data_IF_408645709190
#
_entry.id   IF_408645709190
#
_cell.length_a   1.000
_cell.length_b   1.000
_cell.length_c   1.000
_cell.angle_alpha   90.00
_cell.angle_beta   90.00
_cell.angle_gamma   90.00
#
_symmetry.space_group_name_H-M   'P 1'
#
loop_
_entity.id
_entity.type
_entity.pdbx_description
1 polymer ?
#
# COMPACT_ATOMS: atom_id res chain seq x y z
N UNK A 1 35.16 -3.69 -5.05
CA UNK A 1 34.08 -2.97 -6.39
C UNK A 1 33.15 -3.04 -5.29
N UNK A 2 33.05 -1.97 -4.24
CA UNK A 2 32.31 -0.61 -4.38
C UNK A 2 31.47 -0.54 -5.78
N UNK A 3 30.44 -0.31 -5.68
CA UNK A 3 29.14 0.84 -6.37
C UNK A 3 28.15 -0.59 -6.97
N UNK A 4 27.12 -0.35 -6.36
CA UNK A 4 25.79 -0.75 -7.14
C UNK A 4 24.68 -0.05 -5.65
N UNK A 5 25.19 0.83 -5.14
CA UNK A 5 24.20 1.25 -4.13
C UNK A 5 23.32 2.53 -5.00
N UNK A 6 22.87 2.69 -5.96
CA UNK A 6 22.21 3.77 -6.35
C UNK A 6 21.00 3.39 -6.79
N UNK A 7 19.43 3.15 -6.01
CA UNK A 7 18.53 3.92 -6.64
C UNK A 7 17.29 3.51 -5.34
N UNK A 8 17.38 4.71 -4.59
CA UNK A 8 16.75 4.76 -3.34
C UNK A 8 16.93 6.17 -3.31
N UNK A 9 16.39 7.14 -4.14
CA UNK A 9 16.15 8.25 -3.62
C UNK A 9 15.65 8.98 -4.57
N UNK A 10 14.53 9.19 -5.29
CA UNK A 10 13.78 9.86 -6.48
C UNK A 10 12.53 9.69 -6.30
N UNK A 11 12.03 10.21 -4.88
CA UNK A 11 10.29 10.01 -5.22
C UNK A 11 9.72 11.27 -4.26
N UNK A 12 10.73 11.49 -3.47
CA UNK A 12 10.19 12.62 -2.73
C UNK A 12 10.78 14.61 -2.80
N UNK A 13 10.24 14.81 -4.41
CA UNK A 13 10.16 16.25 -4.64
C UNK A 13 8.24 16.39 -5.23
N UNK A 14 7.34 16.22 -4.79
CA UNK A 14 5.98 16.40 -4.75
C UNK A 14 6.27 17.82 -4.01
N UNK A 15 6.16 18.79 -4.69
CA UNK A 15 5.75 19.96 -3.91
C UNK A 15 4.37 19.90 -2.86
N UNK A 16 4.12 20.12 -1.42
CA UNK A 16 3.29 20.10 -0.91
C UNK A 16 2.34 21.11 -1.34
N UNK A 17 1.37 21.59 -1.99
CA UNK A 17 0.90 22.36 -2.22
C UNK A 17 -0.77 21.96 -2.62
N UNK A 18 -1.67 21.85 -1.75
CA UNK A 18 -2.70 22.51 -1.36
C UNK A 18 -3.29 22.43 0.20
N UNK A 19 -3.27 23.74 0.68
CA UNK A 19 -4.36 23.93 1.53
C UNK A 19 -5.19 24.44 0.69
N UNK A 20 -6.89 23.90 1.24
CA UNK A 20 -7.86 23.56 1.10
C UNK A 20 -9.02 22.90 0.89
N UNK A 21 -9.73 22.44 1.71
CA UNK A 21 -11.03 22.14 1.39
C UNK A 21 -11.26 21.93 3.29
N UNK A 22 -12.33 22.68 3.77
CA UNK A 22 -12.76 22.85 5.01
C UNK A 22 -13.23 21.07 5.42
N UNK A 23 -12.21 21.02 6.62
CA UNK A 23 -12.67 19.50 7.73
C UNK A 23 -13.73 19.61 7.91
N UNK A 24 -14.66 18.73 7.60
CA UNK A 24 -15.67 18.58 8.06
C UNK A 24 -15.44 17.28 9.59
N UNK A 25 -15.99 18.35 10.52
CA UNK A 25 -15.32 17.33 12.19
C UNK A 25 -15.10 15.95 12.47
N UNK A 26 -15.96 15.40 11.29
CA UNK A 26 -16.23 14.00 11.14
C UNK A 26 -15.22 13.05 10.62
N UNK A 27 -14.76 13.64 9.47
CA UNK A 27 -13.69 12.56 8.52
C UNK A 27 -11.79 12.92 9.31
N UNK A 28 -11.07 12.01 9.77
CA UNK A 28 -10.20 11.55 10.16
C UNK A 28 -9.01 12.42 9.24
N UNK A 29 -9.17 12.32 8.45
CA UNK A 29 -7.91 11.92 6.59
C UNK A 29 -9.30 12.79 5.51
N UNK A 30 -8.29 13.69 4.89
CA UNK A 30 -8.98 14.75 3.50
C UNK A 30 -9.07 13.53 2.12
N UNK A 31 -9.45 14.04 1.69
CA UNK A 31 -10.14 13.39 0.18
C UNK A 31 -8.48 12.93 -0.37
N UNK A 32 -7.30 13.55 -0.16
CA UNK A 32 -5.99 13.35 -1.28
C UNK A 32 -5.41 11.96 -0.17
N UNK A 33 -5.26 12.56 0.90
CA UNK A 33 -4.65 11.06 2.16
C UNK A 33 -5.59 9.74 1.63
N UNK A 34 -6.61 9.76 1.67
CA UNK A 34 -7.44 8.73 1.74
C UNK A 34 -7.73 8.04 0.35
N UNK A 35 -7.38 9.17 -1.03
CA UNK A 35 -7.16 8.53 -2.28
C UNK A 35 -5.72 7.87 -2.30
N UNK A 36 -4.68 8.65 -1.23
CA UNK A 36 -3.50 7.76 -0.67
C UNK A 36 -3.58 6.12 -0.09
N UNK A 37 -4.26 6.24 0.77
CA UNK A 37 -4.29 4.95 1.22
C UNK A 37 -4.98 3.70 0.76
N UNK A 38 -5.98 4.27 -0.42
CA UNK A 38 -6.77 3.76 -1.31
C UNK A 38 -5.58 3.10 -2.39
N UNK A 39 -4.89 3.94 -2.70
CA UNK A 39 -3.67 3.33 -3.96
C UNK A 39 -2.33 2.21 -3.25
N UNK A 40 -2.26 2.73 -1.77
CA UNK A 40 -1.62 1.81 -1.46
C UNK A 40 -2.13 0.46 -0.48
N UNK A 41 -3.37 0.20 -0.44
CA UNK A 41 -4.36 -1.19 -0.28
C UNK A 41 -3.85 -1.55 -1.57
N UNK A 42 -4.65 -1.09 -2.86
CA UNK A 42 -4.22 -1.82 -4.19
C UNK A 42 -2.91 -2.01 -4.27
N UNK A 43 -1.67 -1.66 -4.14
CA UNK A 43 -0.92 -2.02 -4.51
C UNK A 43 0.21 -3.45 -2.98
N UNK A 44 -0.95 -3.35 -2.04
CA UNK A 44 -0.52 -4.48 -0.96
C UNK A 44 -1.38 -5.98 -2.07
N UNK A 45 -2.54 -5.57 -2.46
CA UNK A 45 -3.55 -6.52 -3.09
C UNK A 45 -2.10 -6.79 -4.22
N UNK A 46 -1.97 -6.09 -5.23
CA UNK A 46 -0.90 -6.45 -6.34
C UNK A 46 0.38 -7.48 -5.99
N UNK A 47 1.00 -7.32 -4.99
CA UNK A 47 1.87 -7.74 -4.09
C UNK A 47 1.61 -9.19 -3.81
N UNK A 48 0.36 -9.51 -2.93
CA UNK A 48 -0.25 -10.68 -2.74
C UNK A 48 -0.91 -11.65 -3.87
N UNK A 49 -1.38 -10.98 -4.77
CA UNK A 49 -1.29 -11.66 -6.63
C UNK A 49 -0.46 -11.74 -7.14
N UNK A 50 0.54 -11.45 -6.60
CA UNK A 50 2.01 -11.56 -7.64
C UNK A 50 2.57 -12.90 -6.55
N UNK A 51 2.34 -13.31 -5.22
CA UNK A 51 3.04 -14.28 -4.66
C UNK A 51 2.06 -15.22 -4.71
N UNK A 52 1.03 -15.27 -5.00
CA UNK A 52 -0.49 -16.29 -5.59
C UNK A 52 0.22 -16.99 -6.68
N UNK A 53 0.58 -16.05 -7.80
CA UNK A 53 1.08 -16.34 -8.91
C UNK A 53 2.26 -17.32 -8.69
N UNK A 54 3.16 -16.82 -8.06
CA UNK A 54 4.48 -18.19 -7.53
C UNK A 54 4.18 -19.04 -6.80
N UNK A 55 2.86 -19.33 -6.09
CA UNK A 55 2.75 -20.30 -5.44
C UNK A 55 1.90 -21.50 -6.15
N UNK A 56 1.28 -20.99 -7.65
CA UNK A 56 1.04 -22.18 -8.42
C UNK A 56 2.44 -22.54 -9.51
N UNK A 57 3.86 -21.97 -9.02
CA UNK A 57 4.81 -22.35 -9.82
C UNK A 57 5.45 -23.08 -8.36
N UNK A 58 5.36 -23.13 -7.67
CA UNK A 58 6.03 -23.98 -6.25
C UNK A 58 5.47 -23.75 -5.22
N UNK A 59 4.37 -24.91 -5.07
CA UNK A 59 3.44 -25.09 -4.46
C UNK A 59 4.11 -25.66 -2.94
N UNK A 60 4.86 -25.74 -2.92
CA UNK A 60 5.56 -26.41 -1.93
C UNK A 60 6.27 -25.61 -0.89
N UNK A 61 6.42 -24.40 -1.24
CA UNK A 61 7.22 -23.34 -1.21
C UNK A 61 6.50 -22.64 0.15
N UNK A 62 6.29 -22.62 1.43
CA UNK A 62 6.03 -22.29 2.56
C UNK A 62 6.04 -20.66 2.73
N UNK A 63 7.06 -20.29 2.43
CA UNK A 63 7.75 -18.58 2.43
C UNK A 63 6.70 -17.67 1.15
N UNK A 64 6.72 -18.63 0.23
CA UNK A 64 5.35 -18.04 -0.58
C UNK A 64 3.69 -17.35 -0.69
N UNK A 65 3.36 -18.72 0.34
CA UNK A 65 2.50 -18.43 1.65
C UNK A 65 2.20 -17.91 2.28
N UNK A 66 2.85 -17.68 3.10
CA UNK A 66 3.37 -16.61 4.32
C UNK A 66 3.67 -14.90 3.57
N UNK A 67 3.90 -14.97 2.72
CA UNK A 67 3.86 -13.98 1.80
C UNK A 67 3.21 -13.34 1.46
N UNK A 68 2.30 -14.30 0.70
CA UNK A 68 0.77 -14.04 0.19
C UNK A 68 -0.38 -13.60 0.97
N UNK A 69 -0.32 -14.14 2.43
CA UNK A 69 -0.69 -14.34 3.71
C UNK A 69 -0.81 -12.93 4.39
N UNK A 70 0.43 -12.49 4.51
CA UNK A 70 1.02 -11.26 5.03
C UNK A 70 0.81 -9.80 4.25
N UNK A 71 0.96 -10.40 3.17
CA UNK A 71 0.13 -8.76 2.29
C UNK A 71 -1.56 -9.34 2.22
N UNK A 72 -2.19 -10.00 2.26
CA UNK A 72 -3.68 -10.17 2.17
C UNK A 72 -4.11 -9.52 3.46
N UNK A 73 -3.16 -9.37 4.41
CA UNK A 73 -3.83 -9.33 5.84
C UNK A 73 -3.63 -7.86 5.76
N UNK A 74 -2.48 -7.20 5.73
CA UNK A 74 -2.00 -5.85 5.42
C UNK A 74 -3.32 -5.20 4.77
N UNK A 75 -3.23 -5.58 3.65
CA UNK A 75 -4.52 -5.11 2.72
C UNK A 75 -5.64 -4.87 3.67
N UNK A 76 -6.25 -6.09 3.82
CA UNK A 76 -7.50 -6.24 4.36
C UNK A 76 -7.27 -4.87 6.00
N UNK A 77 -6.18 -5.13 6.76
CA UNK A 77 -6.29 -4.38 8.04
C UNK A 77 -6.31 -2.88 7.48
N UNK A 78 -5.64 -1.99 6.29
CA UNK A 78 -5.69 -0.97 5.87
C UNK A 78 -7.03 -0.17 5.20
N UNK A 79 -7.92 -1.34 4.48
CA UNK A 79 -9.12 -1.41 3.78
C UNK A 79 -10.47 -0.93 4.98
N UNK A 80 -10.18 -1.82 6.29
CA UNK A 80 -10.95 -1.45 7.44
C UNK A 80 -11.09 -0.09 7.99
N UNK A 81 -9.40 0.66 7.82
CA UNK A 81 -8.73 1.82 8.02
C UNK A 81 -9.38 2.78 7.01
N UNK A 82 -9.59 2.89 5.76
CA UNK A 82 -9.96 3.79 4.59
C UNK A 82 -11.64 3.58 5.33
N UNK A 83 -12.54 2.06 5.00
CA UNK A 83 -13.57 2.22 5.11
C UNK A 83 -14.32 3.26 6.62
N UNK A 84 -13.71 2.88 8.02
CA UNK A 84 -13.96 3.89 8.77
C UNK A 84 -13.77 5.69 8.50
N UNK A 85 -12.20 5.55 8.21
CA UNK A 85 -11.82 7.31 8.15
C UNK A 85 -12.31 7.93 6.52
N UNK A 86 -12.44 7.01 5.65
CA UNK A 86 -12.88 7.62 4.20
C UNK A 86 -13.96 7.29 3.21
N UNK A 87 -14.80 6.31 3.68
CA UNK A 87 -15.85 6.41 3.35
C UNK A 87 -17.32 6.77 3.63
#
# INVERSE_FOLDING_TARGET
MKKLIIFAMIFFAVPMASADEHKSETTFMNKQECNELKNGIAELLMVADYYWKEIEKDNENKDLYEAAAFYSQQAANYSTIYDVWCD
#
